data_IF_396009963154
#
_entry.id   IF_396009963154
#
_cell.length_a   1.000
_cell.length_b   1.000
_cell.length_c   1.000
_cell.angle_alpha   90.00
_cell.angle_beta   90.00
_cell.angle_gamma   90.00
#
_symmetry.space_group_name_H-M   'P 1'
#
loop_
_entity.id
_entity.type
_entity.pdbx_description
1 polymer ?
#
# COMPACT_ATOMS: atom_id res chain seq x y z
N UNK A 1 -12.47 -5.34 13.03
CA UNK A 1 -11.71 -6.69 12.63
C UNK A 1 -10.94 -7.17 11.91
N UNK A 2 -9.82 -7.60 11.64
CA UNK A 2 -8.75 -7.95 11.11
C UNK A 2 -8.24 -9.41 11.07
N UNK A 3 -7.68 -9.86 9.09
CA UNK A 3 -7.56 -11.08 9.46
C UNK A 3 -6.02 -10.95 8.75
N UNK A 4 -5.28 -11.54 9.71
CA UNK A 4 -3.61 -11.57 8.92
C UNK A 4 -3.69 -11.98 7.63
N UNK A 5 -2.78 -11.50 6.78
CA UNK A 5 -2.64 -12.36 5.42
C UNK A 5 -1.19 -12.68 5.39
N UNK A 6 -1.06 -13.86 4.99
CA UNK A 6 0.63 -14.20 4.95
C UNK A 6 0.91 -13.98 3.79
N UNK A 7 2.57 -13.15 4.12
CA UNK A 7 3.06 -12.54 3.15
C UNK A 7 3.55 -13.21 1.67
N UNK A 8 3.98 -14.97 1.98
CA UNK A 8 3.73 -15.20 0.93
C UNK A 8 2.69 -15.56 -0.31
N UNK A 9 1.57 -14.82 0.40
CA UNK A 9 -0.11 -15.41 -0.67
C UNK A 9 -0.31 -13.60 -1.30
N UNK A 10 0.60 -12.46 -1.13
CA UNK A 10 0.09 -11.15 -0.79
C UNK A 10 0.37 -10.62 -2.54
N UNK A 11 0.40 -11.39 -3.07
CA UNK A 11 0.65 -10.96 -4.62
C UNK A 11 -0.92 -11.86 -5.55
N UNK A 12 -0.97 -12.89 -4.80
CA UNK A 12 -2.34 -13.41 -5.54
C UNK A 12 -3.51 -13.05 -4.46
N UNK A 13 -3.39 -12.57 -3.24
CA UNK A 13 -4.40 -11.74 -2.98
C UNK A 13 -4.72 -10.20 -3.31
N UNK A 14 -3.93 -9.93 -3.33
CA UNK A 14 -3.89 -8.33 -4.03
C UNK A 14 -4.66 -8.38 -5.45
N UNK A 15 -4.56 -9.17 -6.17
CA UNK A 15 -5.07 -9.42 -7.37
C UNK A 15 -6.65 -9.82 -7.50
N UNK A 16 -6.95 -10.41 -6.62
CA UNK A 16 -8.73 -10.51 -6.32
C UNK A 16 -9.37 -8.70 -6.04
N UNK A 17 -8.71 -7.97 -5.77
CA UNK A 17 -9.17 -6.62 -5.63
C UNK A 17 -9.10 -5.56 -6.64
N UNK A 18 -8.10 -6.31 -7.83
CA UNK A 18 -7.90 -4.86 -9.37
C UNK A 18 -6.26 -4.66 -9.15
N UNK A 19 -6.28 -3.84 -10.04
CA UNK A 19 -4.86 -3.47 -10.50
C UNK A 19 -4.83 -2.02 -9.78
N UNK A 20 -5.61 -1.71 -8.97
CA UNK A 20 -5.09 -0.03 -8.20
C UNK A 20 -4.93 -0.34 -6.79
N UNK A 21 -4.99 0.67 -6.50
CA UNK A 21 -4.60 0.63 -4.62
C UNK A 21 -4.79 2.33 -4.31
N UNK A 22 -4.31 2.89 -3.21
CA UNK A 22 -4.12 3.69 -2.89
C UNK A 22 -2.85 3.66 -1.66
N UNK A 23 -2.30 4.77 -1.92
CA UNK A 23 -0.57 4.60 -1.13
C UNK A 23 -0.61 6.22 -0.50
N UNK A 24 -0.41 5.58 0.86
CA UNK A 24 -0.41 7.00 2.36
C UNK A 24 0.44 6.49 2.50
N UNK A 25 1.32 7.85 2.79
CA UNK A 25 2.69 8.84 2.93
C UNK A 25 2.68 9.55 4.16
N UNK A 26 3.12 8.85 5.14
CA UNK A 26 3.20 10.11 6.08
C UNK A 26 4.13 11.69 5.76
N UNK A 27 3.12 12.85 6.32
CA UNK A 27 3.79 13.93 5.93
C UNK A 27 4.13 14.77 7.21
N UNK A 28 5.52 14.97 7.88
CA UNK A 28 5.24 15.37 9.38
C UNK A 28 4.99 16.92 9.78
N UNK A 29 4.42 17.61 8.81
CA UNK A 29 3.98 18.77 8.51
C UNK A 29 2.43 18.92 8.16
N UNK A 30 1.84 18.03 8.29
CA UNK A 30 0.19 18.27 7.68
C UNK A 30 -0.41 16.60 7.87
N UNK A 31 -1.47 16.62 7.33
CA UNK A 31 -2.10 15.12 7.22
C UNK A 31 -1.40 13.93 5.97
N UNK A 32 -1.63 12.60 6.15
CA UNK A 32 -0.62 11.90 5.39
C UNK A 32 -1.27 12.15 3.53
N UNK A 33 -0.23 11.95 2.64
CA UNK A 33 -0.24 12.34 1.34
C UNK A 33 -0.85 11.05 0.83
N UNK A 34 -2.39 10.88 0.67
CA UNK A 34 -2.90 9.41 -0.31
C UNK A 34 -2.95 9.84 -2.02
N UNK A 35 -2.82 8.45 -2.04
CA UNK A 35 -2.24 8.54 -4.04
C UNK A 35 -2.99 7.20 -4.26
N UNK A 36 -3.56 7.95 -5.38
CA UNK A 36 -4.03 6.32 -6.28
C UNK A 36 -3.36 6.15 -7.47
N UNK A 37 -2.80 4.61 -6.99
CA UNK A 37 -1.45 4.07 -7.85
C UNK A 37 -1.84 2.45 -8.06
N UNK A 38 -0.76 1.80 -9.21
CA UNK A 38 -1.12 0.47 -9.72
C UNK A 38 -0.02 -0.11 -9.48
N UNK A 39 -0.04 -0.08 -7.85
CA UNK A 39 1.34 -1.34 -7.73
C UNK A 39 1.58 -2.80 -8.92
N UNK A 40 2.57 -3.15 -8.78
CA UNK A 40 3.19 -3.95 -9.66
C UNK A 40 4.16 -5.13 -8.09
N UNK A 41 3.42 -6.50 -8.08
CA UNK A 41 3.74 -7.16 -6.95
C UNK A 41 4.65 -8.75 -7.09
N UNK A 42 5.74 -8.66 -6.88
CA UNK A 42 6.48 -9.73 -6.84
C UNK A 42 7.16 -10.49 -5.67
N UNK A 43 6.48 -11.74 -5.29
CA UNK A 43 6.51 -12.01 -4.15
C UNK A 43 6.22 -10.93 -2.89
N UNK A 44 7.12 -10.30 -2.17
CA UNK A 44 6.80 -9.23 -1.33
C UNK A 44 7.22 -8.05 -1.47
N UNK A 45 7.83 -7.79 -3.00
CA UNK A 45 8.63 -6.48 -3.40
C UNK A 45 7.21 -6.02 -4.47
N UNK A 46 7.37 -4.71 -4.07
CA UNK A 46 5.80 -4.06 -4.64
C UNK A 46 6.60 -2.77 -5.34
N UNK A 47 6.41 -2.28 -6.55
CA UNK A 47 6.86 -1.31 -7.57
C UNK A 47 5.74 -0.01 -7.51
N UNK A 48 6.04 1.14 -7.32
CA UNK A 48 4.94 1.57 -7.51
C UNK A 48 5.93 2.86 -7.76
N UNK A 49 4.86 3.91 -9.26
CA UNK A 49 4.98 5.13 -9.34
C UNK A 49 4.31 6.42 -8.49
N UNK A 50 5.29 7.12 -7.80
CA UNK A 50 5.05 8.28 -7.40
C UNK A 50 5.05 9.78 -7.69
N UNK A 51 3.98 10.83 -6.91
CA UNK A 51 4.78 11.96 -7.83
C UNK A 51 5.91 12.84 -6.49
N UNK A 52 6.78 13.92 -7.25
CA UNK A 52 7.61 14.34 -6.49
C UNK A 52 7.25 14.43 -5.03
N UNK A 53 6.25 14.86 -4.58
CA UNK A 53 5.98 15.19 -3.04
C UNK A 53 6.02 13.57 -1.87
N UNK A 54 5.69 13.35 -2.68
CA UNK A 54 5.32 11.67 -2.30
C UNK A 54 6.76 11.28 -2.22
N UNK A 55 7.98 11.42 -3.23
CA UNK A 55 8.89 10.48 -3.05
C UNK A 55 9.71 11.39 -2.38
N UNK A 56 9.51 12.59 -1.69
CA UNK A 56 10.39 13.62 -1.12
C UNK A 56 10.06 13.06 0.61
N UNK A 57 8.43 12.83 0.68
CA UNK A 57 8.04 12.46 1.85
C UNK A 57 8.58 10.94 2.33
N UNK A 58 9.02 10.51 1.30
CA UNK A 58 9.52 8.76 2.11
C UNK A 58 10.52 8.99 1.92
N UNK A 59 11.65 9.99 1.60
CA UNK A 59 13.25 10.24 1.66
C UNK A 59 12.86 10.59 3.34
N UNK A 60 12.48 11.01 3.50
CA UNK A 60 12.33 11.70 5.16
C UNK A 60 11.91 10.54 6.37
N UNK A 61 10.89 9.88 5.88
CA UNK A 61 10.25 8.69 6.67
C UNK A 61 10.03 7.52 5.67
N UNK A 62 10.69 6.54 5.95
CA UNK A 62 10.68 5.32 4.57
C UNK A 62 9.45 4.35 4.64
N UNK A 63 8.69 4.44 4.99
CA UNK A 63 7.65 3.96 5.27
C UNK A 63 6.00 4.18 4.60
N UNK A 64 4.91 3.30 4.59
CA UNK A 64 4.18 3.77 3.68
C UNK A 64 2.81 2.32 3.56
N UNK A 65 1.60 3.28 3.81
CA UNK A 65 0.69 1.99 3.43
C UNK A 65 -0.07 2.17 2.10
N UNK A 66 -0.73 0.74 2.02
CA UNK A 66 -1.31 0.57 1.27
C UNK A 66 -2.65 0.03 0.97
N UNK A 67 -3.82 0.66 0.46
CA UNK A 67 -5.32 0.37 0.69
C UNK A 67 -5.62 -0.56 -0.65
N UNK A 68 -6.14 -1.68 -0.74
CA UNK A 68 -7.13 -1.80 -1.72
C UNK A 68 -8.55 -2.35 -1.18
N UNK A 69 -9.09 -1.27 -1.54
CA UNK A 69 -10.82 -1.10 -0.79
C UNK A 69 -11.45 -2.74 -1.22
N UNK A 70 -12.47 -2.60 -0.12
CA UNK A 70 -13.43 -3.75 -0.75
C UNK A 70 -14.19 -3.30 -1.97
N UNK A 71 -14.54 -4.71 -2.38
CA UNK A 71 -14.83 -4.73 -3.92
C UNK A 71 -16.46 -5.48 -3.44
N UNK A 72 -17.25 -5.82 -4.23
CA UNK A 72 -18.79 -6.69 -4.22
C UNK A 72 -17.95 -8.10 -4.28
N UNK A 73 -17.07 -8.61 -4.28
CA UNK A 73 -16.78 -10.07 -4.49
C UNK A 73 -15.63 -10.41 -3.25
N UNK A 74 -14.71 -9.16 -2.64
CA UNK A 74 -14.23 -8.74 -1.77
C UNK A 74 -14.56 -8.05 -0.53
N UNK A 75 -15.76 -8.46 0.30
CA UNK A 75 -16.06 -7.66 1.14
C UNK A 75 -15.11 -6.76 2.50
N UNK A 76 -13.75 -7.08 2.62
CA UNK A 76 -12.94 -6.59 3.53
C UNK A 76 -11.64 -5.98 2.65
N UNK A 77 -11.70 -4.98 3.11
CA UNK A 77 -10.34 -4.18 2.15
C UNK A 77 -9.13 -5.04 2.56
N UNK A 78 -8.30 -4.61 1.81
CA UNK A 78 -6.52 -5.13 2.08
C UNK A 78 -5.47 -3.94 2.26
N UNK A 79 -4.82 -3.86 3.18
CA UNK A 79 -4.11 -3.20 4.03
C UNK A 79 -3.02 -3.51 4.12
N UNK A 80 -1.70 -3.36 3.66
CA UNK A 80 -0.42 -4.00 3.37
C UNK A 80 0.32 -2.43 4.19
N UNK A 81 1.40 -3.08 4.91
CA UNK A 81 2.23 -2.22 5.62
C UNK A 81 3.55 -2.09 5.19
N UNK A 82 4.21 -1.37 4.52
CA UNK A 82 5.19 -1.24 3.60
C UNK A 82 6.40 -0.37 3.79
N UNK A 83 8.00 -0.55 4.15
CA UNK A 83 9.20 0.13 4.30
C UNK A 83 9.59 0.26 2.83
N UNK A 84 10.31 0.96 2.47
CA UNK A 84 11.19 1.74 1.22
C UNK A 84 12.32 0.64 1.07
N UNK A 85 12.82 0.54 -0.36
CA UNK A 85 13.95 -0.28 -0.65
C UNK A 85 14.70 0.32 -1.72
N UNK A 86 13.82 0.68 -2.68
CA UNK A 86 14.48 1.79 -3.50
C UNK A 86 13.96 2.87 -3.60
N UNK A 87 14.63 4.29 -3.73
CA UNK A 87 13.45 5.03 -4.75
C UNK A 87 14.56 5.21 -5.70
N UNK A 88 14.09 5.49 -7.64
CA UNK A 88 14.57 5.71 -8.17
C UNK A 88 14.47 6.98 -8.87
N UNK A 89 15.25 7.61 -9.70
CA UNK A 89 15.37 9.29 -10.30
C UNK A 89 13.66 9.68 -10.66
N UNK A 90 12.70 8.36 -11.50
CA UNK A 90 12.26 8.63 -11.98
C UNK A 90 10.86 8.76 -11.41
N UNK A 91 10.54 8.76 -9.88
CA UNK A 91 10.09 8.70 -8.92
C UNK A 91 9.41 6.92 -9.01
N UNK A 92 10.31 5.53 -9.46
CA UNK A 92 9.53 4.72 -9.07
C UNK A 92 9.68 4.29 -7.92
N UNK A 93 9.20 3.42 -7.36
CA UNK A 93 9.67 3.30 -5.87
C UNK A 93 9.29 1.56 -5.43
N UNK A 94 10.52 1.24 -4.63
CA UNK A 94 10.26 -0.06 -4.84
C UNK A 94 10.28 -0.35 -2.83
N UNK A 95 9.25 -0.90 -2.85
CA UNK A 95 8.93 -1.21 -1.32
C UNK A 95 8.45 -2.69 -0.98
N UNK A 96 8.90 -3.05 0.15
CA UNK A 96 8.97 -4.37 0.75
C UNK A 96 7.32 -4.34 1.74
N UNK A 97 7.13 -5.42 1.57
CA UNK A 97 5.93 -5.46 2.35
C UNK A 97 6.25 -6.00 3.64
N UNK A 98 5.30 -5.68 4.95
CA UNK A 98 6.31 -6.16 5.64
C UNK A 98 4.64 -6.28 6.74
N UNK A 99 3.82 -6.29 6.46
CA UNK A 99 2.49 -6.76 6.85
C UNK A 99 1.47 -6.67 6.27
N UNK A 100 0.47 -7.69 6.16
CA UNK A 100 -1.08 -7.70 5.47
C UNK A 100 -2.14 -8.21 6.18
N UNK A 101 -3.17 -7.58 6.24
CA UNK A 101 -4.20 -7.72 6.52
C UNK A 101 -5.63 -7.35 6.28
N UNK A 102 -6.43 -8.06 5.95
CA UNK A 102 -7.93 -8.20 5.65
C UNK A 102 -8.85 -7.47 6.53
N UNK A 103 -9.16 -6.20 6.65
CA UNK A 103 -9.97 -5.33 7.26
C UNK A 103 -11.69 -4.96 7.04
N UNK A 104 -12.04 -5.59 7.75
CA UNK A 104 -13.33 -5.14 7.79
C UNK A 104 -13.97 -3.27 8.78
N UNK A 105 -14.28 -2.62 8.12
CA UNK A 105 -15.19 -1.11 8.40
C UNK A 105 -15.81 -1.41 9.89
N UNK A 106 -15.15 -0.60 10.76
CA UNK A 106 -15.99 -0.77 12.21
C UNK A 106 -17.39 0.25 11.85
N UNK A 107 -18.53 -0.11 12.38
CA UNK A 107 -19.60 0.19 12.40
C UNK A 107 -19.89 1.62 12.63
N UNK A 108 -21.04 2.64 12.44
CA UNK A 108 -20.54 3.88 12.36
C UNK A 108 -21.70 4.42 13.20
N UNK A 109 -22.78 3.48 13.36
CA UNK A 109 -23.93 3.73 14.31
C UNK A 109 -24.10 3.80 16.08
#
# INVERSE_FOLDING_TARGET
MSMEVALEELSEVAQRYGPTAYAAVSAPDGPPRVTHVSPQIEGIMITIGLGRRSVELLGQHATMGLLWPATDREPMSLIVDAVVDEIQPDGVVRVRAVSGVHHRPAPTD
#
